data_IF_478123502019
#
_entry.id   IF_478123502019
#
_cell.length_a   1.000
_cell.length_b   1.000
_cell.length_c   1.000
_cell.angle_alpha   90.00
_cell.angle_beta   90.00
_cell.angle_gamma   90.00
#
_symmetry.space_group_name_H-M   'P 1'
#
loop_
_entity.id
_entity.type
_entity.pdbx_description
1 polymer ?
#
# COMPACT_ATOMS: atom_id res chain seq x y z
N UNK A 1 -15.62 -47.94 -39.05
CA UNK A 1 -15.85 -46.76 -38.25
C UNK A 1 -15.34 -46.76 -36.76
N UNK A 2 -15.61 -47.58 -36.18
CA UNK A 2 -15.50 -47.63 -34.71
C UNK A 2 -13.41 -47.74 -34.55
N UNK A 3 -12.71 -48.20 -35.27
CA UNK A 3 -11.13 -47.84 -35.32
C UNK A 3 -10.64 -46.17 -35.82
N UNK A 4 -11.47 -45.96 -36.92
CA UNK A 4 -10.96 -44.61 -36.84
C UNK A 4 -11.41 -43.40 -36.25
N UNK A 5 -12.65 -44.34 -35.54
CA UNK A 5 -13.05 -43.23 -34.07
C UNK A 5 -12.39 -42.74 -32.93
N UNK A 6 -12.07 -44.04 -32.97
CA UNK A 6 -10.84 -44.29 -31.66
C UNK A 6 -9.50 -43.87 -31.80
N UNK A 7 -9.32 -43.74 -32.74
CA UNK A 7 -7.79 -43.33 -33.54
C UNK A 7 -7.63 -41.43 -33.65
N UNK A 8 -8.64 -41.11 -34.02
CA UNK A 8 -8.94 -39.98 -33.70
C UNK A 8 -8.98 -38.95 -32.21
N UNK A 9 -9.56 -39.86 -31.81
CA UNK A 9 -10.13 -39.88 -29.94
C UNK A 9 -8.38 -39.91 -29.08
N UNK A 10 -7.80 -40.98 -29.98
CA UNK A 10 -6.64 -40.84 -29.47
C UNK A 10 -5.78 -39.79 -30.12
N UNK A 11 -5.45 -39.18 -30.82
CA UNK A 11 -4.86 -38.34 -31.35
C UNK A 11 -5.31 -37.31 -30.83
N UNK A 12 -6.17 -36.93 -30.43
CA UNK A 12 -6.53 -35.60 -29.61
C UNK A 12 -6.06 -35.58 -28.85
N UNK A 13 -6.68 -36.62 -27.46
CA UNK A 13 -5.63 -37.03 -26.53
C UNK A 13 -3.86 -36.82 -26.38
N UNK A 14 -3.62 -37.49 -27.27
CA UNK A 14 -1.59 -37.28 -27.26
C UNK A 14 -1.38 -35.57 -27.71
N UNK A 15 -2.25 -34.99 -28.41
CA UNK A 15 -1.94 -33.55 -28.24
C UNK A 15 -2.41 -32.40 -27.50
N UNK A 16 -3.86 -33.10 -26.73
CA UNK A 16 -4.28 -32.21 -25.18
C UNK A 16 -2.95 -32.78 -24.16
N UNK A 17 -2.45 -33.69 -23.91
CA UNK A 17 -1.54 -34.10 -23.27
C UNK A 17 -0.05 -33.84 -23.19
N UNK A 18 0.49 -33.80 -24.63
CA UNK A 18 1.99 -32.59 -24.82
C UNK A 18 1.12 -30.84 -24.70
N UNK A 19 0.06 -30.68 -25.47
CA UNK A 19 0.10 -29.19 -24.71
C UNK A 19 0.05 -29.05 -22.88
N UNK A 20 -1.09 -29.76 -22.16
CA UNK A 20 -0.54 -30.21 -20.82
C UNK A 20 0.65 -29.66 -20.53
N UNK A 21 1.17 -30.93 -20.52
CA UNK A 21 3.56 -30.98 -20.12
C UNK A 21 3.45 -29.23 -20.63
N UNK A 22 3.65 -29.07 -21.75
CA UNK A 22 4.65 -27.73 -21.95
C UNK A 22 3.83 -26.70 -20.89
N UNK A 23 2.57 -26.42 -21.03
CA UNK A 23 2.23 -25.08 -20.22
C UNK A 23 2.39 -25.23 -18.79
N UNK A 24 2.33 -26.63 -18.04
CA UNK A 24 2.69 -26.94 -16.88
C UNK A 24 4.11 -26.73 -16.35
N UNK A 25 4.78 -27.08 -17.18
CA UNK A 25 6.31 -26.91 -17.27
C UNK A 25 6.58 -25.77 -17.34
N UNK A 26 6.06 -24.48 -18.31
CA UNK A 26 6.20 -22.75 -18.16
C UNK A 26 5.79 -22.98 -17.10
N UNK A 27 4.55 -22.75 -16.51
CA UNK A 27 4.08 -22.62 -14.66
C UNK A 27 4.72 -23.22 -14.52
N UNK A 28 5.19 -23.97 -13.98
CA UNK A 28 5.92 -25.12 -12.84
C UNK A 28 7.48 -23.67 -12.56
N UNK A 29 7.78 -23.89 -13.92
CA UNK A 29 8.88 -22.63 -13.98
C UNK A 29 8.97 -21.28 -13.35
N UNK A 30 7.49 -20.59 -13.56
CA UNK A 30 7.03 -19.69 -12.84
C UNK A 30 6.87 -19.47 -11.78
N UNK A 31 6.39 -20.16 -11.35
CA UNK A 31 5.68 -20.78 -9.88
C UNK A 31 7.53 -20.92 -9.01
N UNK A 32 8.41 -21.54 -9.45
CA UNK A 32 9.66 -21.01 -8.75
C UNK A 32 10.29 -19.97 -8.71
N UNK A 33 9.66 -18.86 -9.46
CA UNK A 33 10.51 -17.87 -9.61
C UNK A 33 9.90 -16.74 -8.50
N UNK A 34 10.47 -15.85 -7.42
CA UNK A 34 10.16 -14.97 -6.83
C UNK A 34 9.77 -13.81 -7.26
N UNK A 35 7.83 -13.80 -6.53
CA UNK A 35 6.59 -12.94 -6.86
C UNK A 35 7.07 -11.16 -7.14
N UNK A 36 8.17 -10.70 -6.25
CA UNK A 36 8.38 -9.28 -6.29
C UNK A 36 9.20 -9.49 -7.68
N UNK A 37 10.31 -10.05 -8.36
CA UNK A 37 10.83 -9.80 -9.43
C UNK A 37 9.99 -10.05 -11.09
N UNK A 38 8.60 -10.51 -10.91
CA UNK A 38 8.08 -11.30 -11.98
C UNK A 38 6.89 -9.86 -12.55
N UNK A 39 7.74 -10.17 -14.11
CA UNK A 39 7.07 -8.89 -14.63
C UNK A 39 5.90 -9.42 -15.33
N UNK A 40 4.46 -8.95 -14.51
CA UNK A 40 3.17 -9.14 -14.81
C UNK A 40 2.48 -8.56 -15.84
N UNK A 41 3.40 -7.83 -17.23
CA UNK A 41 2.81 -7.93 -18.68
C UNK A 41 3.43 -8.77 -19.19
N UNK A 42 4.41 -9.42 -18.88
CA UNK A 42 4.85 -10.78 -19.56
C UNK A 42 4.56 -11.98 -19.35
N UNK A 43 4.01 -12.07 -17.98
CA UNK A 43 3.10 -13.27 -17.50
C UNK A 43 1.84 -13.31 -18.36
N UNK A 44 1.22 -11.91 -18.85
CA UNK A 44 -0.47 -11.86 -18.83
C UNK A 44 -0.02 -12.26 -20.42
N UNK A 45 0.65 -11.97 -21.11
CA UNK A 45 0.91 -12.17 -22.71
C UNK A 45 1.31 -13.66 -22.55
N UNK A 46 2.16 -14.23 -22.01
CA UNK A 46 2.30 -15.55 -22.03
C UNK A 46 0.78 -16.34 -21.71
N UNK A 47 0.47 -15.97 -20.92
CA UNK A 47 -0.95 -16.83 -20.34
C UNK A 47 -1.71 -16.70 -21.54
N UNK A 48 -2.23 -15.10 -22.02
CA UNK A 48 -2.73 -15.08 -23.50
C UNK A 48 -2.66 -16.05 -24.69
N UNK A 49 -1.49 -16.52 -24.59
CA UNK A 49 -0.71 -17.30 -25.66
C UNK A 49 -0.92 -18.74 -25.13
N UNK A 50 -0.81 -19.13 -24.58
CA UNK A 50 -1.44 -20.25 -23.81
C UNK A 50 -3.04 -20.72 -23.85
N UNK A 51 -4.08 -19.63 -23.47
CA UNK A 51 -5.13 -19.66 -23.76
C UNK A 51 -5.40 -20.12 -25.56
N UNK A 52 -4.56 -19.04 -26.27
CA UNK A 52 -5.05 -19.23 -27.87
C UNK A 52 -4.44 -20.71 -28.44
N UNK A 53 -3.55 -20.92 -27.77
CA UNK A 53 -2.58 -23.21 -27.96
C UNK A 53 -4.03 -23.65 -27.37
N UNK A 54 -4.24 -23.45 -26.32
CA UNK A 54 -6.11 -24.01 -25.75
C UNK A 54 -7.14 -24.12 -26.42
N UNK A 55 -7.67 -22.77 -26.72
CA UNK A 55 -8.61 -22.76 -28.09
C UNK A 55 -8.68 -23.28 -29.57
N UNK A 56 -6.69 -23.48 -29.90
CA UNK A 56 -6.97 -24.12 -31.38
C UNK A 56 -6.71 -25.38 -30.95
N UNK A 57 -7.20 -25.77 -30.08
CA UNK A 57 -7.48 -27.69 -29.63
C UNK A 57 -9.19 -28.09 -30.34
N UNK A 58 -8.80 -29.20 -30.55
CA UNK A 58 -10.99 -29.57 -30.99
C UNK A 58 -11.72 -29.41 -30.03
N UNK A 59 -12.92 -28.89 -30.75
CA UNK A 59 -13.86 -28.50 -30.00
C UNK A 59 -14.55 -30.03 -29.04
N UNK A 60 -14.37 -31.15 -29.66
CA UNK A 60 -14.45 -32.58 -29.01
C UNK A 60 -14.00 -32.72 -27.90
N UNK A 61 -12.95 -31.99 -27.20
CA UNK A 61 -12.12 -31.86 -26.51
C UNK A 61 -12.73 -30.82 -25.14
N UNK A 62 -13.58 -29.93 -25.21
CA UNK A 62 -13.94 -29.20 -24.51
C UNK A 62 -14.40 -29.50 -23.27
N UNK A 63 -15.46 -30.99 -23.67
CA UNK A 63 -15.67 -31.40 -22.06
C UNK A 63 -14.81 -32.06 -21.00
N UNK A 64 -13.78 -32.77 -21.44
CA UNK A 64 -12.95 -33.43 -20.94
C UNK A 64 -12.19 -31.99 -19.66
N UNK A 65 -12.47 -33.38 -18.50
CA UNK A 65 -11.86 -32.62 -17.30
C UNK A 65 -10.52 -32.10 -17.32
N UNK A 66 -9.71 -32.66 -18.05
CA UNK A 66 -8.33 -32.31 -18.28
C UNK A 66 -8.08 -30.89 -19.00
N UNK A 67 -9.13 -30.53 -20.36
CA UNK A 67 -9.26 -29.39 -20.84
C UNK A 67 -9.83 -28.31 -19.95
N UNK A 68 -10.86 -28.73 -18.80
CA UNK A 68 -11.47 -27.46 -18.06
C UNK A 68 -10.40 -27.39 -16.80
N UNK A 69 -9.85 -28.28 -16.36
CA UNK A 69 -8.63 -28.16 -15.78
C UNK A 69 -7.29 -27.23 -15.65
N UNK A 70 -6.77 -27.39 -17.48
CA UNK A 70 -5.56 -26.66 -17.49
C UNK A 70 -6.15 -25.54 -17.82
N UNK A 71 -8.04 -25.19 -18.93
CA UNK A 71 -7.62 -23.54 -19.02
C UNK A 71 -8.03 -22.87 -17.36
N UNK A 72 -8.72 -23.91 -16.47
CA UNK A 72 -8.90 -23.30 -15.43
C UNK A 72 -7.70 -22.37 -14.60
N UNK A 73 -6.33 -23.71 -14.38
CA UNK A 73 -5.03 -23.08 -14.29
C UNK A 73 -4.36 -21.63 -14.71
N UNK A 74 -5.25 -21.37 -16.25
CA UNK A 74 -4.28 -20.71 -17.17
C UNK A 74 -5.15 -19.36 -16.51
N UNK A 75 -6.32 -19.48 -16.44
CA UNK A 75 -7.48 -18.17 -15.80
C UNK A 75 -6.67 -18.16 -14.50
N UNK A 76 -6.52 -18.68 -13.39
CA UNK A 76 -6.76 -18.44 -12.11
C UNK A 76 -5.25 -17.52 -11.99
N UNK A 77 -4.25 -17.98 -12.68
CA UNK A 77 -2.64 -17.22 -12.79
C UNK A 77 -3.09 -15.26 -13.53
N UNK A 78 -4.10 -15.91 -14.53
CA UNK A 78 -4.69 -14.27 -14.96
C UNK A 78 -5.17 -13.72 -13.99
N UNK A 79 -6.03 -14.05 -13.53
CA UNK A 79 -7.41 -13.20 -12.72
C UNK A 79 -6.32 -12.88 -10.96
N UNK A 80 -5.01 -13.30 -11.06
CA UNK A 80 -4.02 -13.23 -9.80
C UNK A 80 -3.14 -11.70 -10.36
N UNK A 81 -3.00 -11.51 -11.63
CA UNK A 81 -1.46 -10.84 -12.00
C UNK A 81 -2.11 -9.52 -11.61
N UNK A 82 -3.57 -8.90 -11.82
CA UNK A 82 -3.60 -7.83 -11.09
C UNK A 82 -3.51 -7.51 -9.72
N UNK A 83 -3.69 -8.13 -8.70
CA UNK A 83 -3.50 -8.32 -7.39
C UNK A 83 -2.69 -8.60 -6.82
N UNK A 84 -1.01 -9.08 -7.86
CA UNK A 84 0.21 -9.46 -7.64
C UNK A 84 0.78 -7.54 -7.91
N UNK A 85 0.34 -6.87 -8.79
CA UNK A 85 0.67 -5.58 -9.12
C UNK A 85 0.84 -4.87 -8.13
N UNK A 86 -1.08 -4.71 -7.43
CA UNK A 86 -1.42 -4.00 -6.51
C UNK A 86 -0.63 -4.86 -5.06
N UNK A 87 -0.47 -5.83 -4.95
CA UNK A 87 0.63 -6.33 -3.56
C UNK A 87 2.02 -5.90 -3.86
N UNK A 88 2.55 -5.20 -5.13
CA UNK A 88 3.83 -5.21 -5.51
C UNK A 88 3.76 -3.19 -4.84
N UNK A 89 2.89 -2.92 -4.77
CA UNK A 89 2.83 -1.47 -3.99
C UNK A 89 3.75 -1.34 -2.57
N UNK A 90 4.69 -0.41 -2.80
CA UNK A 90 6.11 -0.32 -1.64
C UNK A 90 5.39 -0.25 -0.44
N UNK A 91 4.29 0.93 0.00
CA UNK A 91 3.31 0.88 1.07
C UNK A 91 3.00 -0.49 1.96
N UNK A 92 3.20 -2.02 0.87
CA UNK A 92 2.91 -2.88 2.03
C UNK A 92 4.23 -3.79 2.95
N UNK A 93 3.50 -3.43 3.93
CA UNK A 93 4.62 -4.16 5.23
C UNK A 93 4.10 -5.33 6.19
N UNK A 94 5.03 -5.98 6.51
CA UNK A 94 4.56 -7.09 7.38
C UNK A 94 3.57 -7.43 8.56
N UNK A 95 2.73 -6.24 9.11
CA UNK A 95 1.73 -6.22 9.08
C UNK A 95 0.51 -6.43 8.05
N UNK A 96 0.64 -5.67 7.05
CA UNK A 96 -0.39 -5.59 5.86
C UNK A 96 -0.12 -6.75 5.47
N UNK A 97 0.75 -7.60 5.14
CA UNK A 97 0.96 -9.22 4.89
C UNK A 97 0.66 -10.54 5.68
N UNK A 98 0.49 -10.22 7.28
CA UNK A 98 -0.31 -10.37 8.34
C UNK A 98 -1.93 -10.58 8.18
N UNK A 99 -2.50 -9.36 8.09
CA UNK A 99 -3.77 -9.27 7.82
C UNK A 99 -4.29 -10.00 6.47
N UNK A 100 -3.20 -9.53 5.77
CA UNK A 100 -3.65 -10.77 3.99
C UNK A 100 -3.72 -12.05 4.21
N UNK A 101 -2.99 -12.36 5.35
CA UNK A 101 -2.80 -14.36 5.09
C UNK A 101 -4.15 -14.76 6.23
N UNK A 102 -4.55 -13.93 7.26
CA UNK A 102 -5.23 -14.02 8.03
C UNK A 102 -6.74 -14.21 7.40
N UNK A 103 -7.11 -13.04 6.26
CA UNK A 103 -8.11 -12.98 5.36
C UNK A 103 -8.20 -14.32 4.33
N UNK A 104 -6.98 -14.70 3.70
CA UNK A 104 -7.41 -15.82 3.16
C UNK A 104 -6.51 -17.28 3.59
N UNK A 105 -6.86 -17.02 4.73
CA UNK A 105 -7.00 -18.70 5.98
C UNK A 105 -5.68 -19.38 5.88
N UNK A 106 -4.46 -18.57 5.17
CA UNK A 106 -3.59 -19.58 5.19
C UNK A 106 -2.40 -19.97 6.04
N UNK A 107 -2.02 -21.25 6.74
CA UNK A 107 -0.81 -21.08 7.91
C UNK A 107 0.29 -20.83 7.29
N UNK A 108 0.76 -19.54 6.53
CA UNK A 108 2.07 -19.55 6.44
C UNK A 108 2.15 -18.02 7.34
N UNK A 109 3.33 -18.43 8.23
CA UNK A 109 3.67 -17.34 9.26
C UNK A 109 4.87 -16.32 8.28
N UNK A 110 3.96 -14.99 8.29
CA UNK A 110 4.54 -13.90 7.13
C UNK A 110 5.83 -13.36 8.19
N UNK A 111 7.12 -13.75 8.09
CA UNK A 111 7.95 -12.52 8.21
C UNK A 111 9.19 -11.56 7.24
N UNK A 112 9.51 -11.00 7.35
CA UNK A 112 10.47 -10.15 6.72
C UNK A 112 10.96 -10.90 5.91
N UNK A 113 11.63 -12.15 5.95
CA UNK A 113 12.59 -12.67 5.38
C UNK A 113 11.98 -13.48 4.57
N UNK A 114 10.92 -14.39 4.86
CA UNK A 114 9.85 -14.95 4.14
C UNK A 114 9.31 -14.42 2.83
N UNK A 115 9.23 -12.79 3.03
CA UNK A 115 8.36 -12.21 1.97
C UNK A 115 9.11 -12.26 0.76
N UNK A 116 10.69 -11.94 1.52
CA UNK A 116 11.33 -11.74 0.13
C UNK A 116 12.16 -13.19 -0.33
N UNK A 117 12.10 -14.07 -0.18
CA UNK A 117 11.91 -15.14 -0.53
C UNK A 117 10.82 -15.94 -1.08
N UNK A 118 9.71 -15.07 -0.91
CA UNK A 118 8.13 -15.98 -1.64
C UNK A 118 7.73 -15.70 -3.02
N UNK A 119 7.70 -17.40 -3.51
CA UNK A 119 7.94 -17.69 -5.03
C UNK A 119 6.63 -17.37 -5.11
N UNK A 120 6.16 -17.24 -6.49
CA UNK A 120 5.03 -17.15 -7.09
C UNK A 120 3.88 -18.51 -6.94
N UNK A 121 4.76 -19.51 -6.37
CA UNK A 121 3.52 -20.59 -6.51
C UNK A 121 3.30 -20.65 -4.95
N UNK A 122 3.87 -19.43 -4.15
CA UNK A 122 3.71 -19.61 -2.82
C UNK A 122 2.44 -18.78 -2.59
N UNK A 123 2.87 -17.64 -3.67
CA UNK A 123 1.93 -16.31 -3.77
C UNK A 123 0.47 -17.17 -4.30
N UNK A 124 0.70 -17.72 -4.99
CA UNK A 124 -1.23 -18.08 -5.74
C UNK A 124 -1.92 -19.19 -5.08
N UNK A 125 -0.91 -20.03 -4.04
CA UNK A 125 -1.49 -21.21 -3.25
C UNK A 125 -2.51 -20.19 -2.30
N UNK A 126 -2.35 -19.03 -1.73
CA UNK A 126 -3.12 -18.26 -0.88
C UNK A 126 -4.45 -17.89 -1.55
N UNK A 127 -4.64 -18.09 -2.81
CA UNK A 127 -6.24 -18.05 -3.10
C UNK A 127 -6.41 -16.74 -3.28
N UNK A 128 -5.35 -15.82 -3.68
CA UNK A 128 -6.02 -14.28 -3.85
C UNK A 128 -7.19 -13.86 -4.33
N UNK A 129 -7.68 -14.86 -5.55
CA UNK A 129 -8.87 -14.47 -6.30
C UNK A 129 -9.89 -14.51 -5.57
N UNK A 130 -9.77 -15.13 -5.03
CA UNK A 130 -11.43 -15.65 -3.65
C UNK A 130 -11.17 -14.39 -2.85
N UNK A 131 -10.21 -13.51 -2.61
CA UNK A 131 -10.62 -12.14 -1.61
C UNK A 131 -10.12 -11.05 -2.45
N UNK A 132 -10.53 -11.30 -3.53
CA UNK A 132 -10.14 -9.59 -4.29
C UNK A 132 -10.24 -8.39 -3.18
N UNK A 133 -11.22 -7.96 -3.16
CA UNK A 133 -12.21 -7.21 -2.49
C UNK A 133 -11.46 -6.96 -0.55
N UNK A 134 -10.72 -7.79 -0.43
CA UNK A 134 -9.74 -7.54 0.79
C UNK A 134 -8.60 -7.44 0.61
N UNK A 135 -7.93 -8.04 -0.18
CA UNK A 135 -6.80 -7.99 -0.62
C UNK A 135 -6.34 -6.26 -1.21
N UNK A 136 -7.65 -5.76 -2.00
CA UNK A 136 -7.56 -4.29 -2.90
C UNK A 136 -7.90 -3.57 -1.15
N UNK A 137 -8.47 -3.51 -0.25
CA UNK A 137 -8.68 -2.53 0.69
C UNK A 137 -7.70 -2.69 1.81
N UNK A 138 -6.67 -3.64 1.77
CA UNK A 138 -5.70 -3.62 2.15
C UNK A 138 -4.41 -2.94 1.64
N UNK A 139 -4.32 -3.32 0.38
CA UNK A 139 -3.57 -2.39 -0.42
C UNK A 139 -3.51 -0.72 -0.11
N UNK A 140 -5.01 -0.72 -0.36
CA UNK A 140 -5.40 0.81 0.32
C UNK A 140 -5.07 1.27 1.42
N UNK A 141 -5.45 0.55 2.13
CA UNK A 141 -5.16 0.87 3.83
C UNK A 141 -3.46 1.15 3.73
N UNK A 142 -2.83 0.35 3.25
CA UNK A 142 -1.73 0.00 2.92
C UNK A 142 -1.12 1.51 2.63
N UNK A 143 -1.57 1.89 1.58
CA UNK A 143 -1.15 3.70 0.97
C UNK A 143 -1.49 4.35 1.63
N UNK A 144 -2.39 4.24 2.34
CA UNK A 144 -2.77 5.62 3.28
C UNK A 144 -2.20 5.59 4.57
N UNK A 145 -1.75 4.40 5.23
CA UNK A 145 -0.51 3.66 5.96
C UNK A 145 0.57 5.33 5.70
N UNK A 146 1.40 4.91 4.76
CA UNK A 146 2.14 5.73 3.96
C UNK A 146 2.22 7.16 3.92
N UNK A 147 0.75 7.56 3.63
CA UNK A 147 0.27 8.65 3.34
C UNK A 147 1.07 9.56 4.93
N UNK A 148 0.09 8.83 5.85
CA UNK A 148 0.02 9.33 7.06
C UNK A 148 1.76 9.61 8.14
N UNK A 149 2.33 8.20 7.71
CA UNK A 149 3.43 8.76 8.12
C UNK A 149 4.63 9.65 7.50
N UNK A 150 4.02 9.79 6.02
CA UNK A 150 5.22 10.83 5.00
C UNK A 150 4.63 12.22 5.86
N UNK A 151 3.44 12.30 6.22
CA UNK A 151 3.02 13.54 6.89
C UNK A 151 3.55 14.15 8.13
N UNK A 152 3.59 12.82 9.23
CA UNK A 152 4.05 13.60 10.34
C UNK A 152 5.39 13.67 9.80
N UNK A 153 6.29 12.66 9.33
CA UNK A 153 7.67 13.10 8.87
C UNK A 153 7.71 14.49 8.36
N UNK A 154 7.22 15.04 7.75
CA UNK A 154 6.77 16.08 7.43
C UNK A 154 6.87 17.20 8.41
N UNK A 155 6.26 17.21 9.14
CA UNK A 155 5.79 17.97 10.39
C UNK A 155 6.53 18.07 11.76
N UNK A 156 7.49 16.86 11.83
CA UNK A 156 8.66 16.78 12.70
C UNK A 156 9.98 17.92 12.27
N UNK A 157 10.36 17.57 10.54
CA UNK A 157 10.59 18.24 9.85
C UNK A 157 10.79 19.88 9.73
N UNK A 158 9.35 20.20 9.69
CA UNK A 158 8.85 21.53 9.49
C UNK A 158 9.23 22.24 11.33
N UNK A 159 8.84 21.77 12.29
CA UNK A 159 8.99 22.16 13.38
C UNK A 159 10.20 22.08 14.02
N UNK A 160 11.08 21.02 13.51
CA UNK A 160 12.26 21.21 13.78
C UNK A 160 13.57 21.95 13.47
N UNK A 161 12.83 23.04 11.99
CA UNK A 161 13.64 23.49 11.49
C UNK A 161 13.16 24.93 11.70
N UNK A 162 12.45 25.07 11.98
CA UNK A 162 11.53 26.46 12.31
C UNK A 162 12.37 27.27 13.61
N UNK A 163 12.70 28.62 12.59
CA UNK A 163 13.36 29.90 13.51
C UNK A 163 12.43 31.29 13.61
N UNK A 164 12.12 31.18 14.97
CA UNK A 164 11.26 32.16 15.33
C UNK A 164 11.91 33.51 15.10
N UNK A 165 10.88 34.83 14.79
CA UNK A 165 11.93 35.97 14.34
C UNK A 165 11.63 36.70 15.62
N UNK A 166 12.89 36.91 15.95
CA UNK A 166 12.98 38.11 17.55
C UNK A 166 13.38 39.15 16.97
N UNK A 167 13.28 40.25 17.47
CA UNK A 167 13.19 41.80 17.23
C UNK A 167 13.36 42.29 18.74
N UNK A 168 14.29 43.09 18.75
CA UNK A 168 15.09 44.02 20.34
C UNK A 168 13.49 44.98 20.49
N UNK A 169 13.00 45.14 21.52
CA UNK A 169 12.40 46.35 21.76
C UNK A 169 13.07 47.91 21.57
N UNK A 170 12.59 48.99 20.81
CA UNK A 170 12.82 50.27 20.85
C UNK A 170 14.04 50.77 21.72
N UNK A 171 12.95 51.38 22.80
CA UNK A 171 13.11 51.69 24.28
C UNK A 171 14.28 50.62 25.44
N UNK A 172 13.44 49.50 25.38
CA UNK A 172 14.08 48.49 26.31
C UNK A 172 14.80 47.17 25.68
N UNK A 173 16.10 47.47 25.12
CA UNK A 173 17.29 46.35 24.41
C UNK A 173 17.11 45.36 24.59
N UNK A 174 16.79 44.75 26.24
CA UNK A 174 16.66 43.39 26.83
C UNK A 174 15.64 42.75 26.40
N UNK A 175 14.54 43.22 26.25
CA UNK A 175 13.36 42.72 25.49
C UNK A 175 13.76 42.31 24.70
N UNK A 176 13.09 41.19 23.79
CA UNK A 176 13.19 40.64 22.35
C UNK A 176 11.61 40.29 22.01
N UNK A 177 11.04 40.89 21.12
CA UNK A 177 9.17 40.83 20.50
C UNK A 177 9.91 39.88 19.75
N UNK A 178 8.13 39.09 19.85
CA UNK A 178 8.07 38.33 19.00
C UNK A 178 7.36 38.54 17.46
N UNK A 179 7.94 38.50 16.15
CA UNK A 179 7.70 39.05 15.09
C UNK A 179 6.88 38.04 13.90
N UNK A 180 6.09 38.69 13.20
CA UNK A 180 5.69 37.74 11.75
C UNK A 180 5.22 36.43 12.68
N UNK A 181 4.33 36.34 13.33
CA UNK A 181 3.58 35.15 13.65
C UNK A 181 2.31 34.74 12.62
N UNK A 182 2.00 35.50 11.88
CA UNK A 182 0.81 34.89 11.07
C UNK A 182 1.23 33.90 10.47
N UNK A 183 2.18 33.72 9.44
CA UNK A 183 2.57 32.43 8.57
C UNK A 183 2.72 31.33 9.83
N UNK A 184 2.85 31.41 10.73
CA UNK A 184 3.07 30.37 11.78
C UNK A 184 2.17 29.85 12.31
N UNK A 185 0.82 30.54 12.63
CA UNK A 185 -0.62 30.12 13.25
C UNK A 185 -1.15 29.64 11.71
N UNK A 186 -1.14 29.96 10.82
CA UNK A 186 -1.55 29.54 9.47
C UNK A 186 -1.36 27.95 8.92
N UNK A 187 0.26 27.90 9.33
CA UNK A 187 0.76 26.51 9.03
C UNK A 187 0.46 25.51 10.37
N UNK A 188 0.32 26.08 11.51
CA UNK A 188 -0.20 25.19 12.52
C UNK A 188 -1.69 24.84 12.60
N UNK A 189 -2.81 25.59 12.09
CA UNK A 189 -4.18 25.83 12.21
C UNK A 189 -4.12 24.44 10.75
N UNK A 190 -3.19 24.91 9.75
CA UNK A 190 -3.45 23.82 8.48
C UNK A 190 -2.90 22.23 9.02
N UNK A 191 -1.62 22.00 9.56
CA UNK A 191 -1.20 21.08 10.51
C UNK A 191 -2.12 20.57 11.18
N UNK A 192 -3.00 21.36 12.28
CA UNK A 192 -3.67 20.81 13.00
C UNK A 192 -4.70 20.14 12.25
N UNK A 193 -5.50 20.91 11.52
CA UNK A 193 -7.19 20.23 10.23
C UNK A 193 -6.66 19.40 9.76
N UNK A 194 -5.28 18.78 9.04
CA UNK A 194 -4.98 17.50 8.79
C UNK A 194 -4.93 16.40 9.81
N UNK A 195 -4.00 16.45 10.54
CA UNK A 195 -4.12 15.58 11.98
C UNK A 195 -5.53 15.44 12.20
N UNK A 196 -6.32 16.20 12.26
CA UNK A 196 -7.63 15.76 12.76
C UNK A 196 -8.55 15.20 11.70
N UNK A 197 -8.38 15.35 10.21
CA UNK A 197 -8.57 14.65 9.32
C UNK A 197 -7.78 13.09 9.32
N UNK A 198 -6.91 12.93 9.42
CA UNK A 198 -6.10 11.87 9.49
C UNK A 198 -6.93 10.59 10.69
N UNK A 199 -6.91 11.48 12.17
CA UNK A 199 -7.98 10.94 13.29
C UNK A 199 -8.80 10.08 13.06
N UNK A 200 -10.09 10.64 12.22
CA UNK A 200 -11.08 10.39 11.64
C UNK A 200 -11.35 9.57 10.48
N UNK A 201 -10.06 9.19 10.23
CA UNK A 201 -10.22 8.30 8.92
C UNK A 201 -9.33 6.67 9.76
N UNK A 202 -10.53 6.14 8.87
CA UNK A 202 -9.66 4.68 9.66
C UNK A 202 -8.65 3.65 9.01
N UNK A 203 -8.14 4.40 8.59
CA UNK A 203 -6.76 4.28 8.29
C UNK A 203 -5.66 4.49 9.54
N UNK A 204 -6.08 5.51 10.21
CA UNK A 204 -5.17 5.58 11.59
C UNK A 204 -5.11 4.31 12.82
N UNK A 205 -5.81 3.45 12.76
CA UNK A 205 -5.54 2.57 13.77
C UNK A 205 -3.93 1.84 13.88
N UNK A 206 -2.98 2.14 12.78
CA UNK A 206 -1.43 1.73 13.35
C UNK A 206 -0.75 2.91 13.60
N UNK A 207 -1.67 4.36 13.68
CA UNK A 207 -0.19 5.42 13.94
C UNK A 207 -1.27 6.54 14.87
N UNK A 208 -2.55 5.80 15.16
CA UNK A 208 -3.63 6.72 16.09
C UNK A 208 -2.62 7.33 17.40
N UNK A 209 -1.84 6.74 18.10
CA UNK A 209 -1.25 7.15 18.79
C UNK A 209 -0.17 8.40 18.83
N UNK A 210 0.50 8.32 17.49
CA UNK A 210 1.67 9.16 16.57
C UNK A 210 0.98 10.53 16.28
N UNK A 211 -0.59 10.47 15.60
CA UNK A 211 -1.43 11.18 15.63
C UNK A 211 -1.67 11.79 16.69
N UNK A 212 -2.37 11.36 17.62
CA UNK A 212 -2.29 12.29 18.93
C UNK A 212 -1.53 12.57 19.76
N UNK A 213 -0.36 12.35 19.35
CA UNK A 213 1.12 13.16 20.19
C UNK A 213 1.43 14.35 19.35
N UNK A 214 1.03 14.22 17.69
CA UNK A 214 1.48 15.62 16.97
C UNK A 214 0.55 16.56 17.66
N UNK A 215 -0.97 15.97 17.49
CA UNK A 215 -1.62 16.85 17.61
C UNK A 215 -1.57 17.75 18.80
N UNK A 216 -1.21 16.67 20.21
CA UNK A 216 -0.66 17.71 21.17
C UNK A 216 -0.07 17.91 21.34
N UNK A 217 1.29 18.06 20.24
CA UNK A 217 2.52 18.60 20.57
C UNK A 217 2.21 20.16 20.27
N UNK A 218 1.27 20.15 18.99
CA UNK A 218 0.91 21.35 18.04
C UNK A 218 0.13 22.39 18.64
N UNK A 219 -0.95 21.70 19.49
CA UNK A 219 -1.68 22.32 20.34
C UNK A 219 -0.76 23.15 21.58
N UNK A 220 0.21 22.18 22.20
CA UNK A 220 1.45 23.01 23.14
C UNK A 220 1.85 24.16 22.82
N UNK A 221 2.03 24.36 21.40
CA UNK A 221 2.81 25.24 20.42
C UNK A 221 2.04 26.07 20.79
N UNK A 222 0.72 26.03 20.16
CA UNK A 222 -0.05 27.10 19.76
C UNK A 222 -0.65 27.94 20.92
N UNK A 223 -0.99 27.20 21.95
CA UNK A 223 -1.20 27.89 23.78
C UNK A 223 0.03 28.76 23.94
N UNK A 224 1.10 27.98 23.84
CA UNK A 224 2.39 29.42 24.08
C UNK A 224 2.19 30.13 23.62
N UNK A 225 2.12 30.20 22.17
CA UNK A 225 2.40 31.45 21.37
C UNK A 225 1.54 32.06 21.79
N UNK A 226 0.11 32.08 21.95
CA UNK A 226 -1.13 32.93 21.78
C UNK A 226 -0.50 33.26 23.31
N UNK A 227 -0.21 32.69 24.58
CA UNK A 227 -0.44 33.10 25.79
C UNK A 227 1.36 33.91 25.71
N UNK A 228 2.11 33.80 24.94
CA UNK A 228 3.42 34.60 24.80
C UNK A 228 3.19 35.78 24.00
N UNK A 229 2.15 36.16 22.92
CA UNK A 229 1.69 37.05 22.42
C UNK A 229 0.79 38.00 23.01
N UNK A 230 -0.27 37.65 23.65
CA UNK A 230 -1.05 38.14 25.28
C UNK A 230 -0.13 39.21 25.89
N UNK A 231 1.07 38.13 26.51
CA UNK A 231 1.94 38.93 27.50
C UNK A 231 2.60 40.23 26.83
N UNK A 232 3.25 39.74 26.06
CA UNK A 232 3.96 40.62 25.11
C UNK A 232 3.20 41.84 24.56
N UNK A 233 1.81 41.97 24.55
CA UNK A 233 1.03 43.08 23.83
C UNK A 233 0.29 43.90 25.36
N UNK A 234 0.13 43.00 26.55
CA UNK A 234 0.38 44.11 27.59
C UNK A 234 1.05 44.09 27.90
N UNK A 235 2.15 43.92 28.25
CA UNK A 235 3.84 44.70 28.06
C UNK A 235 3.90 46.04 27.36
N UNK A 236 3.55 45.63 26.47
CA UNK A 236 4.02 46.86 25.30
C UNK A 236 3.04 48.08 26.10
N UNK A 237 1.80 47.85 26.03
CA UNK A 237 0.64 48.87 26.78
C UNK A 237 0.98 49.44 27.92
N UNK A 238 1.37 48.84 29.24
CA UNK A 238 1.84 49.16 30.06
C UNK A 238 3.01 49.97 29.84
N UNK A 239 4.23 49.37 29.27
CA UNK A 239 4.75 49.87 28.83
C UNK A 239 5.02 51.40 28.55
N UNK A 240 3.76 51.57 27.64
CA UNK A 240 3.27 52.88 27.02
C UNK A 240 2.55 53.85 27.87
N UNK A 241 1.99 53.24 29.45
CA UNK A 241 1.03 54.06 30.03
C UNK A 241 2.40 54.31 31.28
N UNK A 242 2.97 53.71 31.45
CA UNK A 242 3.87 53.86 32.52
C UNK A 242 5.03 54.78 32.35
N UNK A 243 5.32 55.18 31.30
CA UNK A 243 6.19 55.94 30.91
C UNK A 243 6.23 57.02 29.89
N UNK A 244 4.59 57.43 29.65
CA UNK A 244 4.29 58.61 28.92
C UNK A 244 3.77 59.34 30.15
#
# INVERSE_FOLDING_TARGET
>A
MLFSRCRYELNNLKQLWETVRVIDEQQSEWKRHRWQKMNTKFLREETNKQLEIVRNLSDDIYTWDVFMGLHESITTIQSCLPLIDDLSNPAMRTGHWKQLVRVTGGALTIDNDMLKRMTLGELLSLGLQKHVDDVRAIVQRAAKDLTIEQSLKTYEEVWLSKVFELRSHIRTKSIQLLMHTDPIFDELEGHQVSLQTMQSSSAAGSFLDEVMKWQKRLQTIEDVLTTWLEVQEKWIELEEVLIA
#
